data_IF_443798710285
#
_entry.id   IF_443798710285
#
_cell.length_a   1.000
_cell.length_b   1.000
_cell.length_c   1.000
_cell.angle_alpha   90.00
_cell.angle_beta   90.00
_cell.angle_gamma   90.00
#
_symmetry.space_group_name_H-M   'P 1'
#
loop_
_entity.id
_entity.type
_entity.pdbx_description
1 polymer ?
#
# COMPACT_ATOMS: atom_id res chain seq x y z
N UNK A 1 -104.13 38.68 50.50
CA UNK A 1 -103.73 38.71 51.63
C UNK A 1 -101.92 38.32 50.99
N UNK A 2 -101.48 39.39 51.59
CA UNK A 2 -99.68 39.16 50.95
C UNK A 2 -98.97 37.74 51.12
N UNK A 3 -98.32 37.72 50.28
CA UNK A 3 -96.92 37.14 50.45
C UNK A 3 -95.80 36.81 49.02
N UNK A 4 -94.77 37.95 48.78
CA UNK A 4 -93.87 38.43 49.13
C UNK A 4 -92.76 37.19 48.39
N UNK A 5 -92.46 37.99 47.24
CA UNK A 5 -90.60 37.78 46.59
C UNK A 5 -89.76 36.72 46.55
N UNK A 6 -89.34 36.14 45.95
CA UNK A 6 -88.18 35.62 45.58
C UNK A 6 -87.53 36.03 44.18
N UNK A 7 -86.94 36.89 43.87
CA UNK A 7 -85.79 36.93 42.70
C UNK A 7 -85.03 36.11 43.25
N UNK A 8 -84.18 35.05 42.02
CA UNK A 8 -82.80 34.75 42.09
C UNK A 8 -82.56 34.58 40.13
N UNK A 9 -82.09 35.42 40.13
CA UNK A 9 -81.14 35.40 39.14
C UNK A 9 -81.26 34.17 37.53
N UNK A 10 -81.31 34.48 36.77
CA UNK A 10 -80.92 33.11 35.50
C UNK A 10 -79.38 33.17 35.15
N UNK A 11 -78.53 32.82 35.38
CA UNK A 11 -77.10 32.37 34.74
C UNK A 11 -77.38 32.53 33.35
N UNK A 12 -76.67 32.85 32.56
CA UNK A 12 -77.03 32.66 30.84
C UNK A 12 -75.96 31.43 31.05
N UNK A 13 -76.14 30.04 30.85
CA UNK A 13 -75.70 29.06 30.49
C UNK A 13 -75.43 29.63 28.73
N UNK A 14 -74.13 29.78 28.89
CA UNK A 14 -73.01 29.97 27.76
C UNK A 14 -73.25 28.50 26.91
N UNK A 15 -73.71 28.33 25.37
CA UNK A 15 -73.61 26.97 25.40
C UNK A 15 -71.80 27.05 24.62
N UNK A 16 -71.58 26.16 25.39
CA UNK A 16 -70.27 25.98 24.38
C UNK A 16 -70.42 25.25 23.70
N UNK A 17 -70.29 25.96 22.09
CA UNK A 17 -70.52 25.04 21.09
C UNK A 17 -69.50 25.51 19.87
N UNK A 18 -68.77 24.00 20.12
CA UNK A 18 -67.61 23.67 19.50
C UNK A 18 -67.62 23.84 17.71
N UNK A 19 -66.57 25.31 17.83
CA UNK A 19 -65.91 25.38 16.27
C UNK A 19 -65.36 24.34 15.86
N UNK A 20 -65.47 22.83 15.34
CA UNK A 20 -64.91 22.09 15.03
C UNK A 20 -64.34 22.51 13.46
N UNK A 21 -65.14 23.39 12.70
CA UNK A 21 -64.71 23.69 11.43
C UNK A 21 -63.66 24.14 10.79
N UNK A 22 -62.79 24.54 12.04
CA UNK A 22 -60.89 25.09 11.66
C UNK A 22 -60.00 24.24 11.01
N UNK A 23 -60.16 22.90 11.15
CA UNK A 23 -58.73 22.10 10.80
C UNK A 23 -58.69 21.21 9.70
N UNK A 24 -59.76 21.24 8.94
CA UNK A 24 -59.71 20.15 7.76
C UNK A 24 -58.46 20.57 6.87
N UNK A 25 -58.47 22.06 6.60
CA UNK A 25 -57.33 22.56 5.47
C UNK A 25 -56.01 22.27 6.26
N UNK A 26 -55.98 22.37 7.24
CA UNK A 26 -54.60 21.74 8.17
C UNK A 26 -54.25 20.36 7.59
N UNK A 27 -55.10 19.44 7.89
CA UNK A 27 -54.95 17.95 7.61
C UNK A 27 -54.65 17.71 6.08
N UNK A 28 -55.24 18.70 5.37
CA UNK A 28 -55.33 18.22 3.89
C UNK A 28 -54.02 18.97 3.49
N UNK A 29 -53.47 20.11 3.62
CA UNK A 29 -51.79 20.81 3.38
C UNK A 29 -51.33 19.55 4.02
N UNK A 30 -51.19 19.15 4.67
CA UNK A 30 -49.89 17.92 5.81
C UNK A 30 -50.45 16.66 4.58
N UNK A 31 -51.26 16.34 4.11
CA UNK A 31 -51.31 14.93 3.50
C UNK A 31 -50.76 15.49 2.17
N UNK A 32 -50.85 16.55 1.50
CA UNK A 32 -50.27 16.83 0.44
C UNK A 32 -49.19 17.33 0.22
N UNK A 33 -48.66 17.63 1.14
CA UNK A 33 -47.15 17.85 1.57
C UNK A 33 -46.32 16.49 1.80
N UNK A 34 -46.69 15.41 2.82
CA UNK A 34 -46.23 13.97 2.34
C UNK A 34 -46.61 13.09 1.23
N UNK A 35 -47.39 13.52 0.44
CA UNK A 35 -47.04 13.13 -1.03
C UNK A 35 -46.36 13.53 -1.74
N UNK A 36 -46.03 15.25 -1.83
CA UNK A 36 -44.84 15.48 -2.43
C UNK A 36 -43.42 15.16 -2.17
N UNK A 37 -43.37 15.09 -0.42
CA UNK A 37 -41.69 14.24 -0.20
C UNK A 37 -41.68 13.40 -0.72
N UNK A 38 -43.07 12.25 -0.71
CA UNK A 38 -42.70 11.05 -0.97
C UNK A 38 -42.68 10.98 -2.36
N UNK A 39 -42.89 11.98 -3.16
CA UNK A 39 -42.65 11.77 -4.80
C UNK A 39 -41.11 12.37 -4.92
N UNK A 40 -40.78 13.66 -4.19
CA UNK A 40 -39.14 14.05 -4.45
C UNK A 40 -38.51 13.12 -3.60
N UNK A 41 -38.87 11.96 -3.07
CA UNK A 41 -37.88 11.30 -2.69
C UNK A 41 -37.88 10.01 -3.59
N UNK A 42 -39.13 9.77 -4.20
CA UNK A 42 -38.82 8.70 -5.34
C UNK A 42 -38.18 8.89 -6.18
N UNK A 43 -38.40 10.47 -6.41
CA UNK A 43 -37.46 10.98 -7.56
C UNK A 43 -35.70 10.90 -7.47
N UNK A 44 -35.42 11.05 -6.55
CA UNK A 44 -34.19 11.39 -5.53
C UNK A 44 -33.34 9.40 -5.72
N UNK A 45 -34.49 8.92 -5.52
CA UNK A 45 -34.18 7.37 -5.86
C UNK A 45 -33.79 7.03 -7.32
N UNK A 46 -34.88 7.35 -7.88
CA UNK A 46 -34.66 6.85 -9.70
C UNK A 46 -33.38 7.30 -10.04
N UNK A 47 -33.06 9.17 -9.34
CA UNK A 47 -31.90 9.38 -10.54
C UNK A 47 -30.53 8.61 -9.85
N UNK A 48 -30.91 8.12 -8.40
CA UNK A 48 -29.32 7.32 -7.78
C UNK A 48 -29.23 6.54 -8.42
N UNK A 49 -30.49 5.58 -8.65
CA UNK A 49 -30.55 4.16 -9.30
C UNK A 49 -29.80 4.22 -10.96
N UNK A 50 -30.68 5.45 -11.64
CA UNK A 50 -29.85 5.57 -13.51
C UNK A 50 -28.67 5.99 -13.35
N UNK A 51 -27.77 6.70 -12.43
CA UNK A 51 -26.38 7.19 -12.29
C UNK A 51 -25.30 6.19 -11.94
N UNK A 52 -26.03 5.64 -10.85
CA UNK A 52 -25.21 4.17 -10.05
C UNK A 52 -25.19 2.99 -11.17
N UNK A 53 -26.75 2.77 -12.12
CA UNK A 53 -26.32 1.75 -13.03
C UNK A 53 -25.44 2.09 -14.51
N UNK A 54 -25.56 3.63 -14.60
CA UNK A 54 -24.97 4.46 -15.76
C UNK A 54 -23.35 4.09 -15.76
N UNK A 55 -23.06 4.57 -14.08
CA UNK A 55 -21.21 3.88 -14.04
C UNK A 55 -20.93 2.91 -13.84
N UNK A 56 -21.79 1.89 -13.48
CA UNK A 56 -21.45 0.35 -13.52
C UNK A 56 -21.65 -0.01 -14.90
N UNK A 57 -22.63 0.57 -15.58
CA UNK A 57 -22.17 -0.02 -17.31
C UNK A 57 -21.04 0.68 -17.82
N UNK A 58 -20.35 1.50 -17.60
CA UNK A 58 -19.37 2.44 -18.00
C UNK A 58 -18.01 1.34 -17.69
N UNK A 59 -18.33 1.06 -16.05
CA UNK A 59 -17.32 0.17 -15.68
C UNK A 59 -17.24 -1.25 -16.53
N UNK A 60 -18.39 -1.61 -16.57
CA UNK A 60 -18.48 -2.67 -17.44
C UNK A 60 -17.56 -2.61 -18.58
N UNK A 61 -17.67 -1.97 -20.02
CA UNK A 61 -17.43 -1.74 -20.95
C UNK A 61 -15.85 -1.18 -20.91
N UNK A 62 -15.83 -0.62 -20.10
CA UNK A 62 -13.61 -0.35 -19.51
C UNK A 62 -13.69 -1.56 -19.34
N UNK A 63 -13.85 -2.53 -18.55
CA UNK A 63 -13.70 -3.32 -18.25
C UNK A 63 -13.25 -5.07 -19.48
N UNK A 64 -14.36 -4.45 -19.97
CA UNK A 64 -15.02 -5.35 -21.66
C UNK A 64 -13.18 -4.88 -22.78
N UNK A 65 -13.23 -3.69 -22.85
CA UNK A 65 -12.25 -3.47 -23.64
C UNK A 65 -10.85 -3.46 -23.17
N UNK A 66 -10.50 -4.12 -21.45
CA UNK A 66 -9.74 -4.25 -21.14
C UNK A 66 -8.95 -6.01 -21.33
N UNK A 67 -10.52 -6.85 -21.53
CA UNK A 67 -10.53 -8.10 -21.64
C UNK A 67 -9.79 -8.88 -22.46
N UNK A 68 -9.25 -7.88 -23.76
CA UNK A 68 -8.47 -8.21 -24.51
C UNK A 68 -7.05 -8.56 -23.97
N UNK A 69 -7.01 -9.80 -23.28
CA UNK A 69 -5.64 -10.36 -22.66
C UNK A 69 -4.96 -10.55 -23.87
N UNK A 70 -4.12 -9.21 -24.15
CA UNK A 70 -3.11 -9.69 -25.14
C UNK A 70 -1.81 -10.50 -23.95
N UNK A 71 -1.93 -11.33 -25.03
CA UNK A 71 -1.17 -12.52 -24.65
C UNK A 71 0.15 -11.78 -25.28
N UNK A 72 1.24 -11.06 -24.17
CA UNK A 72 2.72 -10.35 -24.52
C UNK A 72 3.46 -11.62 -24.51
N UNK A 73 3.65 -11.94 -25.60
CA UNK A 73 4.52 -12.99 -25.46
C UNK A 73 5.53 -12.68 -25.09
N UNK A 74 6.54 -13.35 -24.38
CA UNK A 74 8.15 -12.83 -24.05
C UNK A 74 8.71 -14.26 -24.09
N UNK A 75 10.32 -13.50 -25.01
CA UNK A 75 11.07 -14.51 -24.90
C UNK A 75 12.07 -14.71 -24.09
N UNK A 76 13.00 -15.94 -24.22
CA UNK A 76 13.80 -15.57 -23.18
C UNK A 76 15.08 -15.05 -23.42
N UNK A 77 15.89 -14.32 -22.31
CA UNK A 77 16.42 -13.50 -22.24
C UNK A 77 15.66 -11.87 -21.98
N UNK A 78 14.45 -11.84 -22.19
CA UNK A 78 13.99 -10.46 -22.34
C UNK A 78 13.73 -9.98 -20.72
N UNK A 79 14.27 -8.23 -20.65
CA UNK A 79 14.03 -7.69 -18.93
C UNK A 79 12.60 -7.37 -18.79
N UNK A 80 11.97 -7.94 -17.63
CA UNK A 80 10.49 -7.72 -17.37
C UNK A 80 10.40 -6.96 -16.08
N UNK A 81 10.03 -6.05 -15.60
CA UNK A 81 9.33 -5.53 -14.50
C UNK A 81 8.44 -6.73 -13.79
N UNK A 82 8.66 -7.01 -12.42
CA UNK A 82 8.24 -7.93 -11.56
C UNK A 82 7.05 -7.29 -10.74
N UNK A 83 5.70 -7.37 -10.46
CA UNK A 83 4.60 -6.56 -9.77
C UNK A 83 4.92 -7.54 -8.77
N UNK A 84 5.34 -6.88 -7.21
CA UNK A 84 4.74 -7.18 -5.82
C UNK A 84 3.43 -6.51 -5.23
N UNK A 85 2.49 -7.49 -4.38
CA UNK A 85 1.46 -7.23 -3.99
C UNK A 85 2.06 -6.46 -2.72
N UNK A 86 1.88 -4.88 -2.37
CA UNK A 86 2.00 -4.04 -0.95
C UNK A 86 0.55 -4.49 -0.42
N UNK A 87 -0.15 -4.93 0.68
CA UNK A 87 -0.78 -4.42 1.41
C UNK A 87 -1.09 -2.97 1.98
N UNK A 88 -0.96 -1.72 1.56
CA UNK A 88 -1.87 -0.61 2.35
C UNK A 88 -2.84 -0.79 2.54
N UNK A 89 -3.38 -0.46 4.12
CA UNK A 89 -4.10 -0.74 4.72
C UNK A 89 -5.84 -1.29 4.04
N UNK A 90 -6.17 0.21 3.34
CA UNK A 90 -7.54 -0.11 2.69
C UNK A 90 -6.98 -0.38 0.98
N UNK A 91 -6.48 -0.58 0.67
CA UNK A 91 -5.77 -0.81 -1.05
C UNK A 91 -4.71 -1.94 -1.20
N UNK A 92 -4.72 -2.76 -2.22
CA UNK A 92 -3.82 -3.36 -2.67
C UNK A 92 -3.11 -3.00 -3.68
N UNK A 93 -1.97 -2.60 -3.72
CA UNK A 93 -1.05 -1.16 -4.57
C UNK A 93 -0.17 -2.67 -5.00
N UNK A 94 0.23 -2.59 -6.58
CA UNK A 94 1.21 -3.49 -7.12
C UNK A 94 2.24 -2.42 -7.14
N UNK A 95 3.46 -3.04 -6.72
CA UNK A 95 4.60 -2.18 -6.63
C UNK A 95 5.07 -2.85 -7.81
N UNK A 96 6.01 -2.63 -8.94
CA UNK A 96 6.73 -3.18 -9.70
C UNK A 96 8.39 -2.88 -9.52
N UNK A 97 8.89 -3.74 -9.68
CA UNK A 97 10.17 -4.24 -9.17
C UNK A 97 11.41 -4.35 -10.08
N UNK A 98 12.24 -3.46 -10.37
CA UNK A 98 13.42 -4.23 -11.10
C UNK A 98 13.60 -4.92 -12.69
N UNK A 99 13.70 -4.18 -13.25
CA UNK A 99 14.40 -4.97 -14.72
C UNK A 99 14.93 -6.64 -14.54
N UNK A 100 14.29 -7.62 -14.50
CA UNK A 100 14.36 -9.16 -14.13
C UNK A 100 15.04 -9.42 -15.55
N UNK A 101 15.37 -11.01 -15.67
CA UNK A 101 15.25 -11.42 -16.87
C UNK A 101 15.38 -12.31 -17.28
N UNK A 102 14.36 -12.69 -18.22
CA UNK A 102 13.64 -14.00 -18.32
C UNK A 102 14.53 -15.41 -18.75
N UNK A 103 14.64 -16.21 -17.65
CA UNK A 103 15.45 -17.16 -17.90
C UNK A 103 14.94 -18.66 -18.33
N UNK A 104 13.65 -18.96 -18.18
CA UNK A 104 12.70 -19.86 -18.59
C UNK A 104 11.31 -19.51 -18.51
N UNK A 105 10.70 -20.26 -19.67
CA UNK A 105 8.94 -20.52 -20.08
C UNK A 105 8.52 -21.69 -19.31
N UNK A 106 7.88 -21.73 -17.72
CA UNK A 106 7.74 -23.02 -17.99
C UNK A 106 5.98 -23.26 -18.81
N UNK A 107 4.84 -22.46 -18.44
CA UNK A 107 3.75 -22.51 -19.60
C UNK A 107 3.32 -21.21 -19.80
N UNK A 108 2.47 -21.03 -20.96
CA UNK A 108 2.10 -19.46 -21.43
C UNK A 108 1.51 -18.60 -20.21
N UNK A 109 1.58 -18.92 -19.24
CA UNK A 109 1.10 -18.18 -18.29
C UNK A 109 2.35 -18.13 -17.12
N UNK A 110 3.39 -18.63 -16.96
CA UNK A 110 4.15 -18.83 -16.05
C UNK A 110 6.03 -18.71 -16.29
N UNK A 111 6.46 -17.66 -15.93
CA UNK A 111 8.02 -17.72 -16.21
C UNK A 111 8.57 -17.46 -15.04
N UNK A 112 9.54 -18.00 -15.00
CA UNK A 112 10.79 -17.88 -14.43
C UNK A 112 11.84 -16.88 -14.78
N UNK A 113 11.81 -15.63 -13.65
CA UNK A 113 12.29 -14.66 -13.99
C UNK A 113 13.58 -14.84 -12.73
N UNK A 114 14.93 -14.25 -13.21
CA UNK A 114 16.31 -13.78 -12.34
C UNK A 114 16.37 -12.58 -11.72
N UNK A 115 16.63 -12.40 -10.64
CA UNK A 115 17.26 -10.90 -10.20
C UNK A 115 18.12 -10.77 -11.14
N UNK A 116 18.40 -9.60 -11.74
CA UNK A 116 20.07 -9.14 -12.35
C UNK A 116 21.21 -9.24 -10.86
N UNK A 117 20.92 -8.63 -9.83
CA UNK A 117 21.99 -8.67 -8.51
C UNK A 117 22.34 -9.56 -7.85
N UNK A 118 23.38 -9.96 -7.82
CA UNK A 118 23.59 -10.91 -6.98
C UNK A 118 22.82 -10.95 -5.45
N UNK A 119 22.27 -11.92 -5.09
CA UNK A 119 22.02 -13.62 -5.13
C UNK A 119 21.52 -14.22 -6.51
N UNK A 120 21.54 -13.60 -7.47
CA UNK A 120 21.07 -13.91 -8.77
C UNK A 120 19.53 -14.53 -8.58
N UNK A 121 18.90 -14.16 -7.47
CA UNK A 121 17.42 -15.37 -6.83
C UNK A 121 16.71 -15.50 -8.54
N UNK A 122 16.06 -16.81 -8.41
CA UNK A 122 15.04 -16.92 -9.43
C UNK A 122 13.57 -17.52 -8.53
N UNK A 123 12.74 -16.33 -9.48
CA UNK A 123 11.34 -16.51 -9.24
C UNK A 123 10.50 -16.62 -9.99
N UNK A 124 9.64 -17.79 -9.42
CA UNK A 124 8.40 -18.08 -10.80
C UNK A 124 7.41 -16.68 -10.36
N UNK A 125 7.06 -16.42 -11.82
CA UNK A 125 6.00 -15.52 -12.00
C UNK A 125 5.11 -15.23 -12.88
N UNK A 126 3.82 -15.13 -12.46
CA UNK A 126 2.44 -15.21 -13.54
C UNK A 126 2.61 -13.77 -14.67
N UNK A 127 2.46 -14.38 -15.73
CA UNK A 127 1.99 -13.09 -16.68
C UNK A 127 1.35 -11.67 -16.02
N UNK A 128 0.06 -11.62 -15.32
CA UNK A 128 -0.47 -10.59 -14.80
C UNK A 128 0.56 -10.10 -14.16
N UNK A 129 1.52 -10.73 -13.07
CA UNK A 129 2.62 -9.91 -12.71
C UNK A 129 3.83 -9.35 -13.18
N UNK A 130 3.96 -9.86 -14.53
CA UNK A 130 5.18 -9.19 -15.36
C UNK A 130 4.59 -8.53 -16.30
N UNK A 131 5.85 -7.42 -16.75
CA UNK A 131 5.44 -6.43 -17.54
C UNK A 131 6.78 -6.08 -18.45
N UNK A 132 6.53 -5.80 -19.68
CA UNK A 132 8.36 -5.57 -20.79
C UNK A 132 8.61 -4.39 -20.09
N UNK A 133 10.40 -4.27 -20.11
CA UNK A 133 10.91 -3.35 -19.66
C UNK A 133 11.10 -2.76 -21.37
N UNK A 134 10.97 -1.72 -21.54
CA UNK A 134 10.85 -1.13 -22.89
C UNK A 134 12.51 -0.94 -23.09
N UNK A 135 13.84 -0.88 -22.42
CA UNK A 135 15.16 -1.06 -23.15
C UNK A 135 15.30 -2.40 -23.45
N UNK A 136 14.83 -3.73 -23.45
CA UNK A 136 15.10 -4.88 -24.00
C UNK A 136 16.29 -4.80 -24.81
N UNK A 137 16.76 -4.09 -25.69
CA UNK A 137 17.92 -4.24 -26.63
C UNK A 137 19.48 -3.70 -25.30
N UNK A 138 19.25 -2.99 -24.54
CA UNK A 138 20.64 -3.11 -23.87
C UNK A 138 21.16 -3.99 -23.25
N UNK A 139 22.45 -4.19 -23.18
CA UNK A 139 23.16 -5.70 -22.53
C UNK A 139 23.31 -4.36 -21.20
N UNK A 140 23.42 -5.69 -20.54
CA UNK A 140 23.43 -5.75 -18.78
C UNK A 140 24.33 -4.58 -18.53
N UNK A 141 24.53 -3.42 -18.55
CA UNK A 141 25.62 -2.35 -18.23
C UNK A 141 25.16 -2.31 -16.09
N UNK A 142 26.65 -1.86 -16.16
CA UNK A 142 26.60 -1.06 -13.89
C UNK A 142 25.66 0.10 -14.24
N UNK A 143 25.20 0.23 -14.91
CA UNK A 143 24.44 1.39 -14.89
C UNK A 143 22.75 0.92 -14.74
N UNK A 144 22.66 -0.03 -15.43
CA UNK A 144 21.15 -0.64 -15.31
C UNK A 144 20.98 -1.80 -13.85
N UNK A 145 22.44 -2.21 -13.24
CA UNK A 145 22.16 -2.70 -11.84
C UNK A 145 22.22 -2.05 -10.81
N UNK A 146 22.78 -0.36 -11.15
CA UNK A 146 22.69 0.14 -10.28
C UNK A 146 21.27 0.75 -9.71
N UNK A 147 20.59 1.15 -10.85
CA UNK A 147 19.32 1.61 -10.90
C UNK A 147 18.31 0.41 -10.41
N UNK A 148 18.68 -0.94 -10.72
CA UNK A 148 17.96 -1.74 -10.14
C UNK A 148 18.15 -1.77 -8.52
N UNK A 149 18.98 -2.01 -8.33
CA UNK A 149 19.53 -1.66 -6.79
C UNK A 149 18.64 -0.49 -6.01
N UNK A 150 19.04 0.94 -6.55
CA UNK A 150 18.28 1.95 -6.04
C UNK A 150 16.60 1.80 -6.12
N UNK A 151 16.31 1.32 -7.33
CA UNK A 151 14.71 0.88 -7.10
C UNK A 151 14.04 -0.29 -6.29
N UNK A 152 15.14 -1.21 -5.91
CA UNK A 152 14.73 -2.30 -5.02
C UNK A 152 14.73 -1.85 -3.67
N UNK A 153 15.14 -1.13 -3.19
CA UNK A 153 15.35 0.13 -1.68
C UNK A 153 16.73 -0.47 -1.12
N UNK A 154 17.98 -1.34 -1.56
CA UNK A 154 18.98 -2.38 -0.67
C UNK A 154 19.85 -1.95 -1.66
N UNK A 155 20.84 -0.42 -1.01
CA UNK A 155 21.99 -0.28 -1.56
C UNK A 155 22.86 -1.89 -1.16
N UNK A 156 23.56 -1.65 -2.29
CA UNK A 156 24.90 -3.15 -2.45
C UNK A 156 25.80 -2.67 -1.98
N UNK A 157 26.31 -3.49 -0.60
CA UNK A 157 27.74 -3.50 -0.26
C UNK A 157 28.82 -3.82 -1.23
N UNK A 158 29.84 -2.56 -1.31
CA UNK A 158 31.32 -3.17 -2.29
C UNK A 158 32.19 -3.94 -1.71
N UNK A 159 32.58 -3.14 -0.71
CA UNK A 159 33.60 -3.80 0.44
C UNK A 159 33.33 -3.03 1.68
N UNK A 160 33.86 -3.42 2.80
CA UNK A 160 34.02 -3.09 4.16
C UNK A 160 35.69 -2.59 4.05
N UNK A 161 35.60 -0.99 4.75
CA UNK A 161 36.70 -0.60 4.64
C UNK A 161 37.76 -0.51 5.97
N UNK A 162 36.88 -0.17 7.13
CA UNK A 162 37.81 -0.26 8.25
C UNK A 162 36.14 -0.52 9.38
N UNK A 163 36.50 -0.84 10.41
CA UNK A 163 35.76 -0.58 11.56
C UNK A 163 35.91 0.35 12.71
N UNK A 164 34.89 0.77 13.60
CA UNK A 164 35.50 1.37 15.09
C UNK A 164 34.22 1.43 15.89
N UNK A 165 34.52 1.32 17.32
CA UNK A 165 34.01 1.58 18.24
C UNK A 165 33.53 2.62 18.66
N UNK A 166 32.15 3.01 18.46
CA UNK A 166 31.55 4.02 18.64
C UNK A 166 31.06 4.26 20.11
N UNK A 167 31.93 4.92 21.15
CA UNK A 167 31.88 4.94 22.27
C UNK A 167 30.18 5.69 22.39
N UNK A 168 29.69 6.36 22.41
CA UNK A 168 28.45 7.19 22.22
C UNK A 168 26.57 5.63 22.29
N UNK A 169 26.97 5.12 21.52
CA UNK A 169 25.80 4.18 21.19
C UNK A 169 26.53 2.86 21.46
N UNK A 170 27.60 2.37 22.01
CA UNK A 170 28.41 1.02 22.85
C UNK A 170 28.38 0.20 21.67
N UNK A 171 28.50 0.78 20.97
CA UNK A 171 28.33 0.03 19.56
C UNK A 171 29.26 -0.21 18.37
N UNK A 172 29.50 -1.54 17.87
CA UNK A 172 30.49 -1.73 16.55
C UNK A 172 29.56 -1.00 15.11
N UNK A 173 30.69 0.38 14.43
CA UNK A 173 30.27 0.81 13.27
C UNK A 173 31.58 -0.02 12.25
N UNK A 174 30.78 -0.18 11.01
CA UNK A 174 31.98 -0.62 10.25
C UNK A 174 31.45 0.29 8.61
N UNK A 175 32.97 0.49 8.24
CA UNK A 175 32.15 1.69 7.15
C UNK A 175 32.32 1.30 5.93
N UNK A 176 31.22 1.55 4.93
CA UNK A 176 30.77 0.92 4.01
C UNK A 176 30.91 1.69 2.76
N UNK A 177 31.48 0.68 2.08
CA UNK A 177 31.94 1.26 0.75
C UNK A 177 30.67 0.67 -0.30
N UNK A 178 29.85 1.82 -0.66
CA UNK A 178 28.76 1.58 -1.60
C UNK A 178 28.91 1.22 -2.90
N UNK A 179 28.35 -0.03 -3.81
CA UNK A 179 28.93 0.00 -4.64
C UNK A 179 28.07 0.68 -5.63
N UNK A 180 28.96 1.01 -6.70
CA UNK A 180 28.96 2.08 -7.71
C UNK A 180 28.87 3.31 -7.32
N UNK A 181 29.20 3.52 -6.08
CA UNK A 181 29.22 4.99 -4.83
C UNK A 181 30.99 5.23 -4.96
N UNK A 182 31.43 6.61 -5.17
CA UNK A 182 32.90 6.78 -4.80
C UNK A 182 33.00 6.42 -3.19
N UNK A 183 34.15 6.14 -2.90
CA UNK A 183 34.74 5.94 -0.80
C UNK A 183 34.31 7.12 -0.26
N UNK A 184 34.45 8.72 -1.30
CA UNK A 184 34.19 9.55 -0.36
C UNK A 184 32.30 9.80 0.15
N UNK A 185 31.58 9.01 -0.15
CA UNK A 185 30.41 8.69 -0.11
C UNK A 185 29.72 6.96 0.46
N UNK A 186 31.24 6.96 1.47
CA UNK A 186 31.22 5.35 2.39
C UNK A 186 30.27 5.90 3.79
N UNK A 187 29.50 5.71 4.19
CA UNK A 187 29.05 5.16 5.48
C UNK A 187 29.43 4.89 6.44
N UNK A 188 29.48 5.35 7.91
CA UNK A 188 29.35 4.47 8.47
C UNK A 188 28.36 3.65 9.45
N UNK A 189 27.82 2.26 9.14
CA UNK A 189 26.62 1.57 9.70
C UNK A 189 27.21 0.91 11.22
N UNK A 190 26.07 0.29 11.58
CA UNK A 190 26.05 -0.68 12.72
C UNK A 190 26.53 -1.80 11.89
N UNK A 191 27.39 -2.48 12.65
CA UNK A 191 28.55 -3.53 12.39
C UNK A 191 26.80 -5.05 12.69
N UNK A 192 26.52 -4.79 13.84
CA UNK A 192 25.11 -5.62 13.90
C UNK A 192 24.04 -5.72 12.50
N UNK A 193 23.86 -5.24 12.15
CA UNK A 193 22.77 -4.92 11.00
C UNK A 193 23.19 -5.40 9.75
N UNK A 194 24.37 -4.87 9.38
CA UNK A 194 25.59 -5.58 8.76
C UNK A 194 25.66 -6.84 8.22
N UNK A 195 25.87 -7.51 9.62
CA UNK A 195 26.00 -8.92 9.87
C UNK A 195 24.59 -9.62 9.35
N UNK A 196 23.74 -8.81 9.83
CA UNK A 196 22.50 -9.60 9.85
C UNK A 196 21.77 -9.72 8.06
N UNK A 197 22.57 -8.45 7.72
CA UNK A 197 21.75 -8.11 6.00
C UNK A 197 22.46 -8.83 5.21
N UNK A 198 23.86 -8.97 5.42
CA UNK A 198 24.95 -9.53 4.54
C UNK A 198 26.12 -9.90 5.39
N UNK A 199 25.97 -11.33 5.70
CA UNK A 199 26.83 -11.89 6.43
C UNK A 199 28.11 -12.06 5.26
N UNK A 200 27.86 -12.27 3.73
CA UNK A 200 29.42 -12.43 3.22
C UNK A 200 30.12 -11.64 2.60
N UNK A 201 29.50 -10.49 2.90
CA UNK A 201 30.71 -9.50 2.61
C UNK A 201 31.82 -9.07 3.84
N UNK A 202 31.17 -9.42 5.00
CA UNK A 202 31.40 -9.42 6.17
C UNK A 202 32.54 -10.18 6.72
N UNK A 203 32.29 -11.46 6.53
CA UNK A 203 32.96 -12.79 6.26
C UNK A 203 34.04 -12.58 5.34
N UNK A 204 34.20 -12.13 4.12
CA UNK A 204 35.27 -11.08 3.45
C UNK A 204 35.97 -10.29 4.08
N UNK A 205 35.61 -9.68 4.92
CA UNK A 205 36.56 -8.61 5.50
C UNK A 205 36.89 -8.58 6.53
N UNK A 206 36.90 -9.76 7.14
CA UNK A 206 37.13 -10.52 8.58
C UNK A 206 38.41 -11.28 7.83
N UNK A 207 38.61 -12.16 6.86
CA UNK A 207 39.04 -13.07 6.42
C UNK A 207 40.56 -12.09 5.59
N UNK A 208 40.21 -10.94 5.58
CA UNK A 208 41.24 -9.70 4.45
C UNK A 208 41.85 -9.13 6.02
N UNK A 209 41.20 -9.06 7.10
CA UNK A 209 41.48 -8.40 7.91
C UNK A 209 42.05 -9.04 8.90
N UNK A 210 42.48 -10.26 9.12
CA UNK A 210 42.63 -11.28 10.07
C UNK A 210 43.28 -10.99 11.19
N UNK A 211 44.57 -10.19 10.69
CA UNK A 211 46.00 -9.59 11.98
C UNK A 211 45.17 -8.55 12.54
N UNK A 212 44.19 -7.75 12.01
CA UNK A 212 43.73 -6.36 12.90
C UNK A 212 43.15 -6.82 14.17
N UNK A 213 43.64 -6.14 15.01
CA UNK A 213 42.97 -6.41 16.56
C UNK A 213 41.80 -5.62 16.81
N UNK A 214 41.40 -4.76 15.95
CA UNK A 214 40.29 -3.98 16.11
C UNK A 214 38.84 -4.74 15.18
N UNK A 215 39.34 -5.64 14.50
CA UNK A 215 38.09 -6.55 13.24
C UNK A 215 37.95 -7.50 14.45
N UNK A 216 38.70 -8.31 15.23
CA UNK A 216 38.84 -9.26 15.64
C UNK A 216 38.15 -9.35 16.99
N UNK A 217 38.42 -8.01 17.61
CA UNK A 217 37.41 -7.37 18.68
C UNK A 217 36.17 -7.22 18.33
N UNK A 218 35.55 -6.44 17.05
CA UNK A 218 34.61 -6.31 16.79
C UNK A 218 33.63 -7.77 16.75
N UNK A 219 34.53 -9.08 15.29
CA UNK A 219 33.75 -9.83 15.78
C UNK A 219 33.25 -11.01 17.30
N UNK A 220 34.31 -10.72 17.69
CA UNK A 220 33.89 -11.31 19.46
C UNK A 220 32.90 -10.67 19.75
N UNK A 221 32.76 -9.29 19.72
CA UNK A 221 31.38 -8.82 20.49
C UNK A 221 30.58 -8.70 19.87
N UNK A 222 30.38 -9.20 18.46
CA UNK A 222 29.33 -9.29 17.94
C UNK A 222 28.71 -10.56 18.07
N UNK A 223 29.53 -11.68 18.31
CA UNK A 223 29.59 -12.77 18.60
C UNK A 223 28.78 -13.30 19.91
N UNK A 224 29.33 -12.21 21.25
CA UNK A 224 28.50 -12.08 22.38
C UNK A 224 27.47 -11.91 22.07
N UNK A 225 27.16 -10.91 21.47
CA UNK A 225 25.18 -9.93 21.66
C UNK A 225 24.79 -11.05 20.69
N UNK A 226 25.14 -11.91 19.82
CA UNK A 226 24.22 -12.87 19.37
C UNK A 226 23.69 -14.22 20.13
N UNK A 227 24.31 -14.44 21.57
CA UNK A 227 23.97 -15.27 22.16
C UNK A 227 23.28 -14.70 23.45
N UNK A 228 23.50 -13.28 23.99
CA UNK A 228 22.41 -12.94 24.97
C UNK A 228 21.05 -12.76 24.36
N UNK A 229 20.97 -13.01 23.21
CA UNK A 229 19.43 -12.48 22.26
C UNK A 229 18.59 -13.54 22.71
N UNK A 230 19.42 -14.57 22.70
CA UNK A 230 18.98 -16.34 21.97
C UNK A 230 18.18 -16.88 23.53
N UNK A 231 18.75 -15.97 25.00
CA UNK A 231 18.16 -16.63 26.12
C UNK A 231 16.70 -15.82 26.88
#
# INVERSE_FOLDING_TARGET
MKHSLRSQLKHPVHPRTQELTSLHWVAQKQKDHLVEIQEALANMHKKLTETSETKREQARKCQAVRSGIVLINFSLGDFVLVGQVRSRSNKLAIHWKGPRRVVKILNDYTFEVQNMVKPFGIQVVHNSRIRLYAEAGRDVTEDLVQHIIHGEGSHLVERFIECQFGRELRAWDIKVKWFGLDEIKASWEPACIMLEGQPGPVETFVEEHQIDTLVQTMVQALNVRGAEQVA
#
